data_IF_731252475533
#
_entry.id   IF_731252475533
#
_cell.length_a   1.000
_cell.length_b   1.000
_cell.length_c   1.000
_cell.angle_alpha   90.00
_cell.angle_beta   90.00
_cell.angle_gamma   90.00
#
_symmetry.space_group_name_H-M   'P 1'
#
loop_
_entity.id
_entity.type
_entity.pdbx_description
1 polymer ?
#
# COMPACT_ATOMS: atom_id res chain seq x y z
N UNK A 1 -17.72 11.61 -8.93
CA UNK A 1 -17.14 10.98 -7.57
C UNK A 1 -15.90 10.40 -7.89
N UNK A 2 -15.42 10.68 -6.80
CA UNK A 2 -14.17 10.65 -6.15
C UNK A 2 -13.87 8.98 -5.84
N UNK A 3 -12.83 8.29 -6.61
CA UNK A 3 -12.52 6.93 -5.99
C UNK A 3 -12.35 6.89 -4.52
N UNK A 4 -12.62 5.38 -4.03
CA UNK A 4 -12.40 5.60 -2.94
C UNK A 4 -10.94 5.69 -2.39
N UNK A 5 -10.34 5.90 -1.13
CA UNK A 5 -8.90 6.64 -0.65
C UNK A 5 -8.08 5.15 -1.21
N UNK A 6 -8.54 3.86 -1.25
CA UNK A 6 -7.51 2.74 -1.44
C UNK A 6 -6.73 2.55 -2.74
N UNK A 7 -7.83 2.80 -3.79
CA UNK A 7 -7.73 3.10 -4.97
C UNK A 7 -6.60 4.50 -5.28
N UNK A 8 -6.86 5.18 -4.82
CA UNK A 8 -6.25 6.90 -4.68
C UNK A 8 -4.41 6.40 -4.92
N UNK A 9 -4.73 5.94 -3.22
CA UNK A 9 -3.02 5.22 -3.30
C UNK A 9 -2.44 4.41 -4.01
N UNK A 10 -3.55 3.45 -4.44
CA UNK A 10 -2.99 2.36 -5.45
C UNK A 10 -2.39 3.37 -6.70
N UNK A 11 -3.34 4.38 -7.39
CA UNK A 11 -3.07 5.34 -8.88
C UNK A 11 -1.80 5.93 -8.67
N UNK A 12 -1.49 6.58 -7.11
CA UNK A 12 0.08 6.74 -6.76
C UNK A 12 0.69 6.25 -6.89
N UNK A 13 0.81 5.02 -6.15
CA UNK A 13 2.15 3.77 -6.52
C UNK A 13 2.07 3.59 -7.76
N UNK A 14 1.31 3.16 -8.55
CA UNK A 14 1.30 2.41 -9.85
C UNK A 14 2.05 3.80 -10.63
N UNK A 15 1.70 5.14 -10.65
CA UNK A 15 2.09 5.96 -11.89
C UNK A 15 3.37 6.31 -11.39
N UNK A 16 4.01 5.94 -10.00
CA UNK A 16 5.37 5.96 -9.44
C UNK A 16 6.47 4.75 -10.00
N UNK A 17 5.23 3.52 -10.68
CA UNK A 17 6.02 2.78 -11.04
C UNK A 17 6.85 1.71 -9.98
N UNK A 18 6.28 2.12 -8.83
CA UNK A 18 6.62 0.81 -7.26
C UNK A 18 5.75 -0.04 -7.63
N UNK A 19 4.91 -0.23 -8.29
CA UNK A 19 4.39 -1.95 -8.09
C UNK A 19 4.73 -2.57 -9.16
N UNK A 20 5.91 -2.38 -9.81
CA UNK A 20 6.58 -3.37 -10.91
C UNK A 20 6.85 -4.72 -10.74
N UNK A 21 6.60 -5.46 -11.22
CA UNK A 21 6.66 -6.85 -11.08
C UNK A 21 5.63 -7.50 -10.22
N UNK A 22 4.95 -6.85 -9.38
CA UNK A 22 3.54 -6.98 -8.81
C UNK A 22 2.42 -7.36 -9.19
N UNK A 23 1.52 -8.00 -9.40
CA UNK A 23 0.18 -8.07 -9.28
C UNK A 23 -1.17 -7.26 -8.17
N UNK A 24 -1.52 -6.16 -8.94
CA UNK A 24 -2.31 -5.28 -8.28
C UNK A 24 -3.65 -5.82 -7.60
N UNK A 25 -3.67 -5.78 -6.92
CA UNK A 25 -5.92 -6.22 -6.48
C UNK A 25 -5.96 -5.00 -5.43
N UNK A 26 -7.34 -5.25 -4.82
CA UNK A 26 -7.80 -4.55 -4.26
C UNK A 26 -8.73 -5.24 -3.60
N UNK A 27 -8.93 -4.89 -1.96
CA UNK A 27 -10.04 -5.05 -1.34
C UNK A 27 -9.25 -6.48 -0.60
N UNK A 28 -9.59 -7.66 -1.52
CA UNK A 28 -9.12 -8.79 -0.57
C UNK A 28 -7.89 -9.43 -1.93
N UNK A 29 -6.93 -9.91 -1.46
CA UNK A 29 -6.03 -11.24 -1.82
C UNK A 29 -6.81 -12.27 -2.28
N UNK A 30 -6.45 -12.09 -3.60
CA UNK A 30 -6.72 -13.56 -4.58
C UNK A 30 -5.66 -14.39 -4.98
N UNK A 31 -5.26 -15.47 -4.18
CA UNK A 31 -4.09 -16.24 -5.08
C UNK A 31 -4.28 -17.02 -6.03
N UNK A 32 -3.65 -16.88 -6.91
CA UNK A 32 -3.88 -17.61 -8.35
C UNK A 32 -3.32 -18.60 -8.24
N UNK A 33 -3.06 -19.12 -7.43
CA UNK A 33 -1.87 -20.62 -7.35
C UNK A 33 -0.69 -20.80 -7.51
N UNK A 34 0.25 -19.61 -8.28
CA UNK A 34 1.42 -19.75 -8.21
C UNK A 34 2.21 -19.17 -7.66
N UNK A 35 3.00 -19.83 -7.51
CA UNK A 35 3.80 -20.02 -5.71
C UNK A 35 5.19 -18.51 -6.68
N UNK A 36 4.90 -18.23 -7.97
CA UNK A 36 6.35 -17.59 -8.14
C UNK A 36 5.66 -16.20 -8.34
N UNK A 37 4.06 -16.22 -7.64
CA UNK A 37 3.68 -14.29 -9.02
C UNK A 37 3.60 -13.67 -7.27
N UNK A 38 3.91 -12.47 -7.28
CA UNK A 38 3.76 -11.57 -6.34
C UNK A 38 2.74 -10.51 -6.30
N UNK A 39 2.51 -10.13 -5.38
CA UNK A 39 0.96 -9.68 -5.27
C UNK A 39 1.26 -8.24 -4.35
N UNK A 40 0.31 -7.28 -4.63
CA UNK A 40 0.21 -5.63 -4.05
C UNK A 40 -1.02 -5.32 -3.65
N UNK A 41 -1.88 -5.58 -2.42
CA UNK A 41 -3.48 -5.72 -2.14
C UNK A 41 -3.09 -3.79 -1.54
N UNK A 42 -4.80 -3.21 -2.41
CA UNK A 42 -4.79 -1.61 -1.23
C UNK A 42 -6.48 -2.38 -0.73
N UNK A 43 -6.46 -1.64 0.67
CA UNK A 43 -7.63 -1.99 1.33
C UNK A 43 -7.83 -1.01 2.16
N UNK A 44 -9.25 -0.17 2.28
CA UNK A 44 -9.31 0.72 3.65
C UNK A 44 -9.33 0.22 4.53
N UNK A 45 -9.27 1.21 5.55
CA UNK A 45 -8.55 0.86 7.07
C UNK A 45 -9.36 1.73 8.26
N UNK A 46 -10.70 2.66 7.70
CA UNK A 46 -10.93 3.38 8.58
C UNK A 46 -10.31 4.66 7.81
N UNK A 47 -10.62 5.32 9.35
CA UNK A 47 -10.32 6.95 9.25
C UNK A 47 -10.82 7.50 10.69
N UNK A 48 -10.89 8.83 10.58
CA UNK A 48 -11.46 9.36 11.38
C UNK A 48 -13.26 10.00 11.31
N UNK A 49 -13.62 10.75 11.72
CA UNK A 49 -15.06 11.51 11.74
C UNK A 49 -15.10 12.09 10.60
N UNK A 50 -16.00 12.22 9.68
CA UNK A 50 -15.90 13.51 8.44
C UNK A 50 -16.56 14.79 9.04
N UNK A 51 -15.90 15.54 9.09
CA UNK A 51 -16.35 17.10 9.62
C UNK A 51 -16.75 17.52 7.99
N UNK A 52 -17.75 18.41 8.51
CA UNK A 52 -18.49 19.26 7.06
C UNK A 52 -17.22 20.40 6.73
N UNK A 53 -16.46 21.00 7.46
CA UNK A 53 -15.61 21.74 7.26
C UNK A 53 -14.04 21.40 7.52
N UNK A 54 -13.54 20.63 7.73
CA UNK A 54 -12.04 19.62 7.93
C UNK A 54 -12.04 18.93 7.37
N UNK A 55 -10.50 18.79 7.14
CA UNK A 55 -10.12 17.47 6.66
C UNK A 55 -10.53 16.10 7.21
N UNK A 56 -10.50 15.20 6.93
CA UNK A 56 -10.66 13.69 7.47
C UNK A 56 -9.33 12.54 7.17
N UNK A 57 -8.84 11.90 8.24
CA UNK A 57 -7.99 10.79 7.92
C UNK A 57 -8.95 9.77 7.47
N UNK A 58 -7.95 9.24 6.17
CA UNK A 58 -8.39 8.05 5.58
C UNK A 58 -7.37 6.91 5.22
N UNK A 59 -7.53 5.79 6.56
CA UNK A 59 -6.30 4.76 6.42
C UNK A 59 -6.50 3.92 5.51
N UNK A 60 -5.28 3.46 4.99
CA UNK A 60 -5.05 2.52 3.67
C UNK A 60 -3.75 1.64 4.09
N UNK A 61 -4.34 0.04 3.63
CA UNK A 61 -3.28 -0.85 3.90
C UNK A 61 -3.28 -1.03 2.89
N UNK A 62 -1.46 -1.62 2.48
CA UNK A 62 -0.84 -1.92 1.73
C UNK A 62 -0.52 -3.46 2.16
N UNK A 63 -0.70 -4.52 1.13
CA UNK A 63 -0.24 -5.36 1.74
C UNK A 63 0.70 -5.68 0.57
N UNK A 64 2.30 -6.20 0.58
CA UNK A 64 3.33 -7.03 0.20
C UNK A 64 3.14 -7.78 -0.08
N UNK A 65 3.24 -9.10 -1.10
CA UNK A 65 2.99 -10.32 -1.09
C UNK A 65 4.07 -11.05 -1.87
N UNK A 66 4.93 -11.59 -1.28
CA UNK A 66 5.79 -12.13 -2.28
C UNK A 66 5.91 -13.50 -3.04
N UNK A 67 6.27 -14.20 -3.89
CA UNK A 67 6.62 -15.20 -3.93
C UNK A 67 7.67 -16.25 -3.18
N UNK A 68 7.12 -17.18 -3.19
CA UNK A 68 8.23 -18.46 -2.24
C UNK A 68 9.44 -18.71 -2.50
N UNK A 69 10.26 -17.54 -2.62
CA UNK A 69 11.90 -17.87 -2.59
C UNK A 69 12.59 -16.66 -1.79
N UNK A 70 13.64 -16.96 -1.17
CA UNK A 70 14.47 -16.07 -0.62
C UNK A 70 15.09 -15.07 -1.17
N UNK A 71 14.97 -14.99 -2.68
CA UNK A 71 15.51 -13.70 -3.27
C UNK A 71 14.48 -13.25 -3.60
N UNK A 72 12.82 -13.48 -3.88
CA UNK A 72 12.01 -12.56 -3.41
C UNK A 72 11.63 -11.85 -2.17
N UNK A 73 12.11 -12.49 -1.48
CA UNK A 73 12.06 -11.92 0.24
C UNK A 73 13.16 -10.71 0.43
N UNK A 74 14.52 -10.59 -0.45
CA UNK A 74 15.17 -9.49 -0.27
C UNK A 74 14.25 -8.37 -1.50
N UNK A 75 14.36 -8.94 -2.10
CA UNK A 75 13.25 -7.85 -3.28
C UNK A 75 12.45 -7.18 -2.77
N UNK A 76 11.23 -7.76 -2.12
CA UNK A 76 10.15 -7.17 -1.19
C UNK A 76 10.37 -5.91 0.13
N UNK A 77 11.89 -6.73 0.25
CA UNK A 77 11.94 -5.65 1.50
C UNK A 77 12.79 -4.48 0.69
N UNK A 78 13.26 -4.31 -0.06
CA UNK A 78 13.99 -3.06 -0.93
C UNK A 78 12.62 -2.69 -1.67
N UNK A 79 11.92 -3.01 -1.96
CA UNK A 79 10.43 -2.34 -2.52
C UNK A 79 9.69 -1.76 -1.80
N UNK A 80 9.18 -2.65 -0.51
CA UNK A 80 8.82 -1.82 0.32
C UNK A 80 9.38 -0.31 0.83
N UNK A 81 10.77 -0.51 0.99
CA UNK A 81 11.97 0.65 1.62
C UNK A 81 11.29 1.85 0.55
N UNK A 82 11.00 1.49 -0.76
CA UNK A 82 11.26 2.68 -1.70
C UNK A 82 9.55 3.05 -1.59
N UNK A 83 8.73 2.25 -1.14
CA UNK A 83 7.77 2.56 -1.48
C UNK A 83 7.52 3.94 0.02
N UNK A 84 8.29 3.53 0.79
CA UNK A 84 7.86 4.41 2.11
C UNK A 84 8.96 5.50 1.84
N UNK A 85 9.83 5.26 1.12
CA UNK A 85 10.82 6.69 0.97
C UNK A 85 10.17 7.78 0.26
N UNK A 86 8.87 6.73 -1.19
CA UNK A 86 8.83 7.85 -2.29
C UNK A 86 7.58 8.34 -1.30
N UNK A 87 6.91 7.82 -0.19
CA UNK A 87 5.67 8.41 0.35
C UNK A 87 6.29 9.52 1.56
N UNK A 88 7.38 9.52 1.86
CA UNK A 88 8.46 10.82 2.70
C UNK A 88 8.64 11.42 1.55
N UNK A 89 9.05 11.43 0.73
CA UNK A 89 9.46 12.33 -0.45
C UNK A 89 8.50 12.84 -1.18
N UNK A 90 7.15 12.94 -1.29
CA UNK A 90 6.31 13.45 -1.70
C UNK A 90 4.85 13.44 -1.11
N UNK A 91 5.09 14.16 0.12
CA UNK A 91 3.48 14.20 0.91
C UNK A 91 2.41 14.71 0.46
N UNK A 92 2.68 15.76 -0.14
CA UNK A 92 1.97 16.45 -1.04
C UNK A 92 1.26 16.73 -2.33
N UNK A 93 1.82 15.39 -3.84
CA UNK A 93 1.75 16.08 -4.66
C UNK A 93 1.34 15.76 -5.43
N UNK A 94 0.36 15.33 -4.79
CA UNK A 94 -1.15 14.02 -5.52
C UNK A 94 -2.13 15.08 -4.85
N UNK A 95 -3.25 15.69 -5.84
CA UNK A 95 -4.38 16.18 -5.25
C UNK A 95 -5.05 15.64 -4.92
N UNK A 96 -5.26 14.12 -5.16
CA UNK A 96 -6.80 13.22 -5.22
C UNK A 96 -6.41 12.95 -3.36
N UNK A 97 -5.57 12.73 -3.24
CA UNK A 97 -4.71 11.93 -1.89
C UNK A 97 -5.04 13.60 -0.85
N UNK A 98 -4.64 14.18 -0.87
CA UNK A 98 -4.31 15.07 -0.04
C UNK A 98 -2.85 15.10 0.43
N UNK A 99 -2.57 15.07 1.75
CA UNK A 99 -1.27 14.65 2.28
C UNK A 99 -1.05 12.95 2.58
N UNK A 100 -0.34 12.54 2.39
CA UNK A 100 -0.10 11.15 2.71
C UNK A 100 1.14 11.10 3.70
N UNK A 101 1.24 9.97 4.65
CA UNK A 101 1.94 9.91 5.12
C UNK A 101 1.97 8.17 5.98
N UNK A 102 3.48 7.58 6.27
CA UNK A 102 3.58 6.17 6.17
C UNK A 102 2.98 5.98 7.87
N UNK A 103 2.69 5.29 8.39
CA UNK A 103 1.94 5.27 9.55
C UNK A 103 3.42 3.98 9.85
N UNK A 104 3.92 3.95 10.94
CA UNK A 104 4.63 3.06 11.51
C UNK A 104 6.09 2.50 10.81
N UNK A 105 6.58 3.08 10.05
CA UNK A 105 7.55 2.91 9.30
C UNK A 105 7.94 1.54 8.54
N UNK A 106 8.90 0.75 8.77
CA UNK A 106 8.93 -0.32 7.67
C UNK A 106 8.11 -1.45 8.82
N UNK A 107 7.44 -2.68 8.65
CA UNK A 107 7.23 -2.90 9.70
C UNK A 107 7.77 -4.86 9.60
N UNK A 108 7.30 -5.64 10.20
CA UNK A 108 7.64 -6.58 10.50
C UNK A 108 6.99 -7.64 9.66
N UNK A 109 8.02 -8.48 8.75
CA UNK A 109 6.96 -9.11 7.83
C UNK A 109 6.33 -10.67 8.30
N UNK A 110 5.40 -11.02 7.86
CA UNK A 110 4.78 -12.42 8.48
C UNK A 110 4.84 -13.26 7.01
N UNK A 111 5.40 -14.32 8.11
CA UNK A 111 5.57 -15.56 6.80
C UNK A 111 3.93 -16.41 6.70
N UNK A 112 3.25 -16.92 5.50
CA UNK A 112 2.14 -17.53 5.30
C UNK A 112 2.62 -19.24 5.51
N UNK A 113 1.48 -19.86 5.79
CA UNK A 113 2.23 -21.46 6.18
C UNK A 113 2.95 -21.92 4.34
N UNK A 114 2.52 -21.12 3.15
CA UNK A 114 3.06 -21.43 1.84
C UNK A 114 4.43 -20.74 1.70
N UNK A 115 5.02 -20.41 2.81
CA UNK A 115 6.14 -19.59 2.53
C UNK A 115 6.31 -18.39 1.61
N UNK A 116 5.10 -17.97 1.58
CA UNK A 116 4.98 -16.14 1.31
C UNK A 116 5.15 -15.44 2.50
N UNK A 117 6.36 -14.17 1.95
CA UNK A 117 6.49 -13.32 2.82
C UNK A 117 5.74 -11.91 2.86
N UNK A 118 4.81 -11.45 3.97
CA UNK A 118 4.04 -10.72 3.58
C UNK A 118 4.09 -9.44 4.55
N UNK A 119 4.14 -8.07 3.94
CA UNK A 119 4.51 -6.81 4.26
C UNK A 119 3.49 -5.74 4.71
N UNK A 120 3.02 -5.61 5.58
CA UNK A 120 1.64 -4.82 5.97
C UNK A 120 2.13 -3.50 5.88
N UNK A 121 1.86 -2.72 5.36
CA UNK A 121 2.18 -1.19 5.10
C UNK A 121 0.72 -0.42 5.62
N UNK A 122 1.13 0.45 6.59
CA UNK A 122 -0.32 1.30 6.84
C UNK A 122 0.08 2.83 6.01
N UNK A 123 -1.02 3.45 5.86
CA UNK A 123 -0.75 4.92 5.64
C UNK A 123 -2.04 5.73 5.57
N UNK A 124 -2.08 7.13 5.92
CA UNK A 124 -2.60 8.02 6.46
C UNK A 124 -2.76 9.11 5.54
N UNK A 125 -4.02 9.38 4.74
CA UNK A 125 -4.03 10.18 4.35
C UNK A 125 -5.27 11.17 4.35
N UNK A 126 -4.53 12.32 4.71
CA UNK A 126 -5.41 13.79 5.28
C UNK A 126 -6.05 14.07 4.22
N UNK A 127 -7.31 14.17 3.84
CA UNK A 127 -7.97 15.13 2.45
C UNK A 127 -9.11 15.65 2.91
N UNK A 128 -9.22 17.29 2.46
CA UNK A 128 -10.19 18.27 2.73
C UNK A 128 -11.01 18.34 1.63
N UNK A 129 -12.20 18.08 1.95
CA UNK A 129 -13.49 18.12 0.86
C UNK A 129 -13.64 16.67 -0.38
#
# INVERSE_FOLDING_TARGET
>A
MNPPMHKRVRNFLVDAGLTSGYTVQSLTWTDTGKLAERFIVFRPNGGTAVDRDMAADYYVLVDVITGKSAGDYAKSEADVQAIIDYVKQNPMTNPCLGQISNLGGTPSPVMTEEGRMVWRLQFACLFGG
#
